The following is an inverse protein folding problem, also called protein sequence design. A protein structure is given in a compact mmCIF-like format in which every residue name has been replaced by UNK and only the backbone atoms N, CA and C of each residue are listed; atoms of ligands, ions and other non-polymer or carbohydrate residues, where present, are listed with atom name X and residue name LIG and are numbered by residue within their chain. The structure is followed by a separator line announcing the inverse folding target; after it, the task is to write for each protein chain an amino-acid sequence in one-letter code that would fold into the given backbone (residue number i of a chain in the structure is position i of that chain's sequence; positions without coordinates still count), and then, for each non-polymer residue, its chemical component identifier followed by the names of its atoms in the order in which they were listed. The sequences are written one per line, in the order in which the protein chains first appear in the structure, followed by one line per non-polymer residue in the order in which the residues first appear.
data_IF_313616383345
#
_entry.id   IF_313616383345
#
_cell.length_a   1.000
_cell.length_b   1.000
_cell.length_c   1.000
_cell.angle_alpha   90.00
_cell.angle_beta   90.00
_cell.angle_gamma   90.00
#
_symmetry.space_group_name_H-M   'P 1'
#
loop_
_entity.id
_entity.type
_entity.pdbx_description
1 polymer ?
#
# COMPACT_ATOMS: atom_id res chain seq x y z
N UNK A 1 -36.75 -35.77 -26.96
CA UNK A 1 -35.77 -34.29 -27.29
C UNK A 1 -34.85 -34.03 -26.39
N UNK A 2 -33.34 -33.39 -27.07
CA UNK A 2 -32.27 -33.16 -26.33
C UNK A 2 -32.13 -32.59 -25.18
N UNK A 3 -31.71 -32.89 -23.76
CA UNK A 3 -31.07 -32.19 -22.84
C UNK A 3 -30.20 -30.75 -22.80
N UNK A 4 -30.96 -29.81 -22.68
CA UNK A 4 -30.01 -28.60 -22.46
C UNK A 4 -29.11 -28.44 -21.49
N UNK A 5 -27.73 -28.21 -21.83
CA UNK A 5 -26.00 -28.95 -21.28
C UNK A 5 -26.10 -27.33 -20.58
N UNK A 6 -25.50 -27.78 -19.52
CA UNK A 6 -24.57 -26.75 -18.31
C UNK A 6 -23.61 -26.11 -19.36
N UNK A 7 -23.41 -24.86 -19.14
CA UNK A 7 -22.17 -23.70 -19.32
C UNK A 7 -22.35 -22.59 -18.56
N UNK A 8 -22.50 -22.90 -17.09
CA UNK A 8 -20.79 -23.38 -16.36
C UNK A 8 -19.70 -21.69 -17.33
N UNK A 9 -20.77 -20.33 -17.33
CA UNK A 9 -20.08 -19.30 -17.60
C UNK A 9 -18.90 -19.16 -16.74
N UNK A 10 -18.02 -19.63 -16.36
CA UNK A 10 -16.39 -19.03 -16.76
C UNK A 10 -16.31 -17.71 -16.25
N UNK A 11 -16.31 -17.53 -14.66
CA UNK A 11 -15.82 -16.45 -14.39
C UNK A 11 -14.47 -16.80 -13.72
N UNK A 12 -14.00 -17.12 -14.89
CA UNK A 12 -11.97 -17.17 -14.79
C UNK A 12 -12.07 -15.87 -15.21
N UNK A 13 -11.80 -15.08 -14.00
CA UNK A 13 -11.08 -13.63 -14.12
C UNK A 13 -9.65 -13.98 -13.26
N UNK A 14 -9.00 -14.74 -13.54
CA UNK A 14 -7.39 -14.44 -13.88
C UNK A 14 -6.83 -14.45 -12.33
N UNK A 15 -6.78 -16.22 -11.89
CA UNK A 15 -5.81 -16.49 -10.99
C UNK A 15 -4.64 -16.04 -12.12
N UNK A 16 -3.97 -15.06 -11.56
CA UNK A 16 -2.92 -14.87 -12.94
C UNK A 16 -1.98 -14.76 -11.86
N UNK A 17 -0.54 -15.54 -11.33
CA UNK A 17 0.68 -15.90 -11.35
C UNK A 17 1.43 -15.39 -9.89
N UNK A 18 0.81 -16.77 -8.87
CA UNK A 18 1.82 -17.34 -8.05
C UNK A 18 3.00 -17.80 -8.48
N UNK A 19 4.21 -16.64 -9.48
CA UNK A 19 5.43 -16.71 -9.47
C UNK A 19 6.33 -16.39 -8.40
N UNK A 20 7.37 -16.95 -7.83
CA UNK A 20 7.91 -17.04 -6.66
C UNK A 20 8.95 -15.67 -6.85
N UNK A 21 8.42 -14.44 -7.12
CA UNK A 21 8.38 -12.91 -7.21
C UNK A 21 8.79 -12.32 -5.90
N UNK A 22 9.72 -11.38 -5.93
CA UNK A 22 9.64 -10.40 -5.05
C UNK A 22 8.34 -9.24 -5.29
N UNK A 23 7.89 -9.45 -3.45
CA UNK A 23 7.09 -8.47 -2.99
C UNK A 23 6.25 -7.15 -3.65
N UNK A 24 7.94 -6.53 -4.80
CA UNK A 24 7.68 -5.44 -5.60
C UNK A 24 8.05 -5.37 -6.81
N UNK A 25 7.41 -4.71 -7.75
CA UNK A 25 7.57 -4.80 -9.48
C UNK A 25 9.07 -4.35 -9.72
N UNK A 26 9.63 -4.96 -10.93
CA UNK A 26 10.88 -4.96 -10.91
C UNK A 26 10.89 -3.42 -11.42
N UNK A 27 12.66 -3.18 -11.18
CA UNK A 27 12.62 -1.71 -11.02
C UNK A 27 12.34 -1.12 -9.79
N UNK A 28 11.48 -1.06 -9.02
CA UNK A 28 10.72 -0.28 -8.20
C UNK A 28 11.00 -0.02 -6.74
N UNK A 29 12.51 -0.90 -6.42
CA UNK A 29 13.29 -1.24 -5.50
C UNK A 29 13.99 0.06 -4.87
N UNK A 30 13.58 0.57 -3.99
CA UNK A 30 14.11 2.11 -3.34
C UNK A 30 13.18 3.33 -3.49
N UNK A 31 11.94 2.36 -3.82
CA UNK A 31 10.63 3.69 -4.46
C UNK A 31 10.43 4.34 -3.08
N UNK A 32 10.26 5.75 -3.36
CA UNK A 32 10.41 6.59 -2.04
C UNK A 32 9.55 7.73 -2.85
N UNK A 33 7.80 8.01 -2.20
CA UNK A 33 6.86 8.90 -2.77
C UNK A 33 5.73 8.80 -2.54
N UNK A 34 5.04 9.49 -3.74
CA UNK A 34 2.91 9.71 -3.16
C UNK A 34 2.78 8.76 -4.49
N UNK A 35 2.01 8.12 -4.47
CA UNK A 35 1.02 7.59 -5.14
C UNK A 35 -0.64 7.45 -4.74
N UNK A 36 -1.68 7.92 -6.01
CA UNK A 36 -2.46 7.86 -6.03
C UNK A 36 -3.13 6.75 -6.53
N UNK A 37 -3.93 6.11 -5.80
CA UNK A 37 -4.76 4.27 -6.27
C UNK A 37 -6.04 4.32 -5.83
N UNK A 38 -6.54 3.09 -5.99
CA UNK A 38 -7.59 2.71 -5.19
C UNK A 38 -7.10 1.53 -4.83
N UNK A 39 -7.56 1.18 -3.12
CA UNK A 39 -7.80 0.63 -2.19
C UNK A 39 -8.87 -0.65 -2.57
N UNK A 40 -8.04 -1.51 -3.10
CA UNK A 40 -9.51 -2.87 -3.04
C UNK A 40 -8.98 -4.13 -2.16
N UNK A 41 -8.55 -3.88 -1.17
CA UNK A 41 -8.53 -5.43 -0.44
C UNK A 41 -7.69 -4.57 0.85
N UNK A 42 -8.45 -4.79 2.22
CA UNK A 42 -7.70 -4.87 3.55
C UNK A 42 -6.87 -6.06 3.93
N UNK A 43 -6.23 -6.26 5.06
CA UNK A 43 -6.15 -7.05 5.74
C UNK A 43 -5.00 -6.74 7.17
N UNK A 44 -4.95 -7.11 7.94
CA UNK A 44 -4.90 -6.62 9.48
C UNK A 44 -3.98 -5.39 9.52
N UNK A 45 -2.79 -5.37 9.29
CA UNK A 45 -2.09 -4.12 8.87
C UNK A 45 -1.71 -3.65 7.24
N UNK A 46 -2.52 -4.12 6.31
CA UNK A 46 -1.72 -4.01 5.10
C UNK A 46 -3.27 -3.78 4.15
N UNK A 47 -2.89 -2.92 2.95
CA UNK A 47 -4.08 -2.42 2.21
C UNK A 47 -3.05 -2.90 0.86
N UNK A 48 -4.70 -3.63 0.34
CA UNK A 48 -4.04 -4.02 -1.57
C UNK A 48 -4.43 -2.66 -2.14
N UNK A 49 -3.39 -1.80 -3.01
CA UNK A 49 -3.73 -0.64 -3.31
C UNK A 49 -3.74 -1.07 -4.97
N UNK A 50 -4.75 -0.53 -6.26
CA UNK A 50 -4.21 -0.93 -7.32
C UNK A 50 -3.76 0.75 -7.83
N UNK A 51 -2.59 0.86 -8.18
CA UNK A 51 -1.71 2.07 -8.55
C UNK A 51 -2.14 2.77 -9.67
N UNK A 52 -3.09 3.94 -9.42
CA UNK A 52 -3.19 5.04 -10.77
C UNK A 52 -2.17 5.98 -11.19
N UNK A 53 -1.42 6.53 -10.45
CA UNK A 53 -0.26 7.23 -10.58
C UNK A 53 0.83 7.36 -9.57
N UNK A 54 2.06 7.68 -9.85
CA UNK A 54 3.17 8.07 -9.13
C UNK A 54 2.92 9.90 -8.66
N UNK A 55 2.66 10.14 -8.18
CA UNK A 55 1.80 11.84 -8.14
C UNK A 55 3.37 12.78 -7.77
N UNK A 56 4.24 11.80 -6.69
CA UNK A 56 5.43 12.82 -6.72
C UNK A 56 6.64 11.61 -6.29
N UNK A 57 8.05 12.23 -6.52
CA UNK A 57 9.16 11.43 -6.09
C UNK A 57 9.92 12.35 -4.55
N UNK A 58 10.38 12.09 -4.26
CA UNK A 58 10.94 12.48 -2.62
C UNK A 58 12.49 12.86 -3.17
N UNK A 59 13.07 13.57 -2.60
CA UNK A 59 14.54 13.58 -3.38
C UNK A 59 15.67 12.46 -3.03
N UNK A 60 15.41 11.53 -2.31
CA UNK A 60 16.43 10.51 -1.81
C UNK A 60 15.68 9.53 -2.31
N UNK A 61 14.57 9.36 -3.27
CA UNK A 61 14.19 8.06 -4.15
C UNK A 61 15.23 7.62 -5.19
N UNK A 62 15.60 6.15 -5.24
CA UNK A 62 16.48 5.17 -5.64
C UNK A 62 15.83 4.43 -6.69
N UNK A 63 14.79 4.53 -6.61
CA UNK A 63 14.05 3.66 -7.67
C UNK A 63 14.23 3.99 -9.17
N UNK A 64 15.07 3.02 -10.09
CA UNK A 64 15.33 3.23 -11.23
C UNK A 64 14.12 3.45 -12.07
N UNK A 65 13.07 2.68 -11.67
CA UNK A 65 11.98 2.94 -12.89
C UNK A 65 10.45 2.76 -12.03
N UNK A 66 10.37 3.80 -10.95
CA UNK A 66 9.15 4.18 -10.30
C UNK A 66 7.90 4.08 -11.06
N UNK A 67 7.88 4.87 -12.17
CA UNK A 67 6.58 4.47 -12.83
C UNK A 67 5.92 2.90 -13.40
N UNK A 68 6.42 1.77 -13.05
CA UNK A 68 6.56 0.55 -13.20
C UNK A 68 5.32 0.37 -12.25
N UNK A 69 4.95 1.04 -11.12
CA UNK A 69 4.29 0.61 -10.14
C UNK A 69 2.73 0.99 -10.86
N UNK A 70 2.40 1.93 -11.93
CA UNK A 70 1.27 2.20 -12.27
C UNK A 70 0.43 1.22 -13.45
N UNK A 71 -0.87 0.94 -12.34
CA UNK A 71 -1.39 -0.64 -13.32
C UNK A 71 -1.18 -1.66 -12.56
N UNK A 72 -0.52 -1.43 -12.02
CA UNK A 72 0.09 -2.56 -10.57
C UNK A 72 -1.08 -2.47 -9.41
N UNK A 73 -1.08 -3.73 -8.25
CA UNK A 73 -1.72 -3.86 -7.24
C UNK A 73 -0.51 -4.14 -5.99
N UNK A 74 -0.20 -3.35 -5.17
CA UNK A 74 0.56 -3.86 -4.62
C UNK A 74 0.19 -3.58 -3.29
N UNK A 75 1.15 -4.27 -2.20
CA UNK A 75 0.97 -4.42 -0.84
C UNK A 75 1.31 -3.42 -0.37
N UNK A 76 0.22 -2.44 0.60
CA UNK A 76 1.06 -1.61 1.65
C UNK A 76 0.92 -1.81 2.89
N UNK A 77 2.25 -1.99 3.74
CA UNK A 77 2.06 -2.01 5.10
C UNK A 77 1.88 -1.07 5.84
N UNK A 78 2.04 -1.33 7.28
CA UNK A 78 2.23 -0.03 8.37
C UNK A 78 3.58 -0.01 7.99
N UNK A 79 3.73 1.42 8.70
CA UNK A 79 5.57 1.86 8.91
C UNK A 79 6.07 1.26 10.20
N UNK A 80 7.40 1.05 9.95
CA UNK A 80 7.81 0.89 11.54
C UNK A 80 8.79 2.15 12.15
N UNK A 81 8.65 2.05 13.30
CA UNK A 81 9.46 3.20 14.02
C UNK A 81 10.21 2.18 15.29
N UNK A 82 11.69 3.11 15.73
CA UNK A 82 12.41 2.92 16.53
C UNK A 82 11.74 3.45 18.37
N UNK A 83 11.00 3.50 19.02
CA UNK A 83 11.14 4.61 20.36
C UNK A 83 12.29 4.74 20.45
N UNK A 84 12.19 6.02 20.80
CA UNK A 84 13.16 6.78 22.24
C UNK A 84 13.32 6.05 23.08
N UNK A 85 15.00 5.28 23.38
CA UNK A 85 15.12 4.55 24.52
C UNK A 85 14.80 3.17 24.34
N UNK A 86 14.94 2.37 23.40
CA UNK A 86 13.80 1.50 22.95
C UNK A 86 15.46 0.84 22.19
N UNK A 87 15.58 -0.84 22.26
CA UNK A 87 16.49 -1.20 21.06
C UNK A 87 15.87 -2.14 20.64
N UNK A 88 14.24 -2.26 20.47
CA UNK A 88 13.35 -2.78 19.24
C UNK A 88 12.50 -1.89 18.55
N UNK A 89 12.35 -2.19 17.15
CA UNK A 89 11.47 -1.75 16.56
C UNK A 89 10.19 -1.68 16.61
N UNK A 90 9.00 -1.45 16.25
CA UNK A 90 7.59 -1.32 16.56
C UNK A 90 7.00 -0.92 15.62
N UNK A 91 5.46 -1.51 14.94
CA UNK A 91 4.99 -0.79 14.25
C UNK A 91 3.87 0.47 14.39
N UNK A 92 4.26 1.51 13.63
CA UNK A 92 3.65 3.06 13.88
C UNK A 92 2.29 2.34 13.69
N UNK A 93 1.58 2.82 15.39
CA UNK A 93 0.54 2.88 15.38
C UNK A 93 -0.85 3.49 15.07
N UNK A 94 -0.27 4.79 14.49
CA UNK A 94 -1.12 5.88 13.56
C UNK A 94 -0.90 5.20 12.09
N UNK A 95 -0.46 4.25 11.84
CA UNK A 95 -0.08 3.59 10.57
C UNK A 95 -1.04 2.40 10.73
N UNK A 96 -1.05 1.28 11.61
CA UNK A 96 -1.89 0.89 11.96
C UNK A 96 -3.50 1.00 11.87
N UNK A 97 -3.71 1.90 12.82
CA UNK A 97 -4.87 2.62 13.05
C UNK A 97 -5.45 2.98 11.96
N UNK A 98 -4.69 3.99 10.41
CA UNK A 98 -5.22 4.37 9.64
C UNK A 98 -6.14 3.23 8.26
N UNK A 99 -4.56 2.08 8.66
CA UNK A 99 -5.15 0.78 7.97
C UNK A 99 -6.59 0.19 8.45
N UNK A 100 -6.92 -0.16 9.96
CA UNK A 100 -8.43 -0.79 9.98
C UNK A 100 -9.00 0.57 9.64
N UNK A 101 -8.99 1.45 9.84
CA UNK A 101 -10.04 2.53 9.48
C UNK A 101 -10.70 3.37 8.31
N UNK A 102 -9.60 2.89 7.16
CA UNK A 102 -9.56 3.51 5.81
C UNK A 102 -10.99 2.59 5.57
N UNK A 103 -11.61 3.46 4.27
CA UNK A 103 -12.70 2.69 3.94
C UNK A 103 -11.79 2.30 2.37
N UNK A 104 -12.43 0.91 1.47
CA UNK A 104 -12.30 0.77 0.09
C UNK A 104 -12.21 2.21 -0.93
N UNK A 105 -11.62 2.07 -1.74
CA UNK A 105 -11.98 2.69 -2.73
C UNK A 105 -10.75 3.89 -2.96
N UNK A 106 -10.97 5.21 -3.96
CA UNK A 106 -9.91 6.67 -3.97
C UNK A 106 -9.01 6.68 -2.52
N UNK A 107 -7.38 6.57 -2.81
CA UNK A 107 -6.65 7.06 -1.66
C UNK A 107 -5.58 7.59 -2.68
N UNK A 108 -4.54 8.58 -1.76
CA UNK A 108 -3.39 9.25 -1.65
C UNK A 108 -2.59 8.75 -0.81
N UNK A 109 -1.39 7.51 -0.92
CA UNK A 109 -0.65 7.55 -0.21
C UNK A 109 1.15 7.83 -0.26
N UNK A 110 1.53 8.30 0.75
CA UNK A 110 2.90 8.73 0.68
C UNK A 110 3.64 6.84 1.69
N UNK A 111 4.39 6.35 0.10
CA UNK A 111 5.01 5.26 0.80
C UNK A 111 6.46 4.44 0.15
N UNK A 112 6.88 4.07 0.57
CA UNK A 112 8.21 4.00 0.37
C UNK A 112 8.59 2.31 0.75
N UNK A 113 9.70 1.75 -0.10
CA UNK A 113 10.34 0.67 -0.19
C UNK A 113 11.55 0.91 1.06
N UNK A 114 11.19 0.68 2.00
CA UNK A 114 12.48 0.54 2.67
C UNK A 114 13.96 -0.49 2.93
N UNK A 115 14.85 -1.04 3.98
CA UNK A 115 15.57 -1.53 3.42
C UNK A 115 15.42 -3.48 3.31
N UNK A 116 13.97 -3.35 2.59
CA UNK A 116 13.39 -4.86 2.63
C UNK A 116 12.25 -4.62 0.86
N UNK A 117 12.04 -5.53 0.41
CA UNK A 117 11.36 -6.28 -0.29
C UNK A 117 9.84 -5.74 -0.54
N UNK A 118 9.46 -5.09 0.43
CA UNK A 118 7.92 -4.68 0.66
C UNK A 118 7.71 -2.70 0.83
N UNK A 119 6.31 -2.73 0.27
CA UNK A 119 5.88 -0.95 0.75
C UNK A 119 5.49 -0.73 1.48
N UNK A 120 6.13 0.54 2.52
CA UNK A 120 5.25 0.84 3.96
C UNK A 120 5.00 1.95 3.58
N UNK A 121 3.75 2.15 4.74
CA UNK A 121 3.31 3.52 4.71
C UNK A 121 4.44 4.98 5.43
N UNK A 122 4.98 5.52 4.77
CA UNK A 122 6.35 6.79 4.83
C UNK A 122 5.61 7.64 5.73
N UNK A 123 4.49 8.58 5.23
CA UNK A 123 3.42 9.47 6.13
C UNK A 123 2.07 9.20 6.01
N UNK A 124 1.61 9.72 7.07
CA UNK A 124 0.11 10.03 7.04
C UNK A 124 0.02 11.67 6.59
N UNK A 125 -1.04 11.63 5.69
CA UNK A 125 -1.94 13.67 5.28
C UNK A 125 -2.25 14.06 6.54
N UNK A 126 -3.03 14.71 6.67
CA UNK A 126 -3.29 15.68 7.99
C UNK A 126 -4.98 15.08 7.99
N UNK A 127 -5.65 14.50 7.08
CA UNK A 127 -6.74 13.72 7.28
C UNK A 127 -6.79 12.41 7.47
N UNK A 128 -5.57 11.87 7.03
CA UNK A 128 -5.27 10.58 7.26
C UNK A 128 -5.03 10.19 8.80
N UNK A 129 -3.76 11.27 8.89
CA UNK A 129 -3.82 11.53 11.31
C UNK A 129 -5.17 11.27 11.22
N UNK A 130 -6.11 12.24 11.53
CA UNK A 130 -7.61 12.28 11.89
C UNK A 130 -8.05 11.71 11.71
N UNK A 131 -8.18 10.62 10.63
CA UNK A 131 -8.65 9.29 10.64
C UNK A 131 -8.00 8.48 11.89
N UNK A 132 -7.05 8.32 11.51
CA UNK A 132 -6.22 7.56 12.22
C UNK A 132 -6.20 7.91 14.28
N UNK A 133 -6.94 8.85 14.33
CA UNK A 133 -6.87 9.16 16.04
C UNK A 133 -5.85 10.04 16.63
N UNK A 134 -4.84 10.33 15.56
CA UNK A 134 -3.85 11.67 16.20
C UNK A 134 -4.44 12.91 16.78
N UNK A 135 -4.64 13.18 18.12
CA UNK A 135 -5.09 14.19 18.66
C UNK A 135 -3.90 15.16 18.24
N UNK A 136 -4.77 16.49 17.39
CA UNK A 136 -3.83 17.43 17.30
C UNK A 136 -3.30 18.41 18.16
N UNK A 137 -2.33 18.64 18.75
CA UNK A 137 -1.62 19.94 19.34
C UNK A 137 -2.41 20.85 19.12
N UNK A 138 -3.20 21.78 19.90
CA UNK A 138 -3.53 23.25 19.03
C UNK A 138 -2.01 24.05 19.12
N UNK A 139 -1.96 24.59 18.15
CA UNK A 139 -0.74 25.55 18.22
C UNK A 139 -1.28 26.70 19.12
N UNK A 140 -1.04 27.20 20.30
CA UNK A 140 -0.92 28.25 21.17
C UNK A 140 -0.50 29.10 20.54
#
# INVERSE_FOLDING_TARGET
MKINLIIMSLLILICSVYAGDKNIPDGTDGFSGMVTGEIIKKEKNTLYVKIKEVKKLWKHNKAKKPNNLIGKTIKVNEGWHKPKGTKKYKPNKWHVNFIKKVKLGKVTLEIHTGDGDRFHLLELSHEQRKLAGVKQKKKD
#
